data_IF_857246587685
#
_entry.id   IF_857246587685
#
_cell.length_a   1.000
_cell.length_b   1.000
_cell.length_c   1.000
_cell.angle_alpha   90.00
_cell.angle_beta   90.00
_cell.angle_gamma   90.00
#
_symmetry.space_group_name_H-M   'P 1'
#
loop_
_entity.id
_entity.type
_entity.pdbx_description
1 polymer ?
#
# COMPACT_ATOMS: atom_id res chain seq x y z
N UNK A 1 -14.70 10.23 -5.79
CA UNK A 1 -13.60 10.80 -5.14
C UNK A 1 -12.59 9.15 -5.06
N UNK A 2 -11.60 9.36 -5.81
CA UNK A 2 -10.41 8.25 -5.21
C UNK A 2 -9.05 8.85 -6.08
N UNK A 3 -8.88 10.17 -6.37
CA UNK A 3 -7.26 10.30 -6.70
C UNK A 3 -6.29 10.06 -6.25
N UNK A 4 -6.50 9.86 -4.77
CA UNK A 4 -5.53 10.01 -3.70
C UNK A 4 -4.36 8.88 -3.83
N UNK A 5 -4.21 8.06 -4.48
CA UNK A 5 -3.15 6.80 -4.65
C UNK A 5 -2.54 6.98 -6.33
N UNK A 6 -2.85 7.98 -6.86
CA UNK A 6 -1.90 8.32 -8.35
C UNK A 6 -0.30 8.06 -7.83
N UNK A 7 0.51 7.82 -9.17
CA UNK A 7 1.37 6.81 -9.01
C UNK A 7 2.91 6.99 -8.12
N UNK A 8 2.72 8.05 -7.83
CA UNK A 8 4.02 8.34 -6.55
C UNK A 8 4.45 7.39 -5.13
N UNK A 9 3.29 6.14 -5.37
CA UNK A 9 3.81 5.15 -4.33
C UNK A 9 4.49 4.22 -4.86
N UNK A 10 5.97 4.74 -5.60
CA UNK A 10 7.12 4.22 -5.88
C UNK A 10 7.87 3.87 -4.50
N UNK A 11 8.20 2.34 -4.58
CA UNK A 11 8.63 1.65 -3.92
C UNK A 11 9.06 2.15 -2.44
N UNK A 12 8.52 1.90 -1.26
CA UNK A 12 8.49 1.85 -0.06
C UNK A 12 10.02 1.09 -0.29
N UNK A 13 11.11 1.74 -0.48
CA UNK A 13 12.35 1.08 -0.66
C UNK A 13 12.94 1.05 1.15
N UNK A 14 12.49 -0.25 1.81
CA UNK A 14 13.59 -0.63 2.89
C UNK A 14 13.96 -1.68 2.07
N UNK A 15 15.77 -1.36 2.44
CA UNK A 15 16.12 -2.23 1.65
C UNK A 15 16.25 -3.75 1.32
N UNK A 16 15.33 -4.31 2.05
CA UNK A 16 15.34 -5.84 2.02
C UNK A 16 13.71 -6.12 1.44
N UNK A 17 13.12 -4.62 1.20
CA UNK A 17 11.18 -5.43 0.87
C UNK A 17 11.00 -4.24 -0.13
N UNK A 18 10.15 -5.06 -1.16
CA UNK A 18 9.56 -3.86 -1.89
C UNK A 18 8.09 -4.21 -2.29
N UNK A 19 7.10 -3.32 -2.84
CA UNK A 19 5.96 -3.41 -3.09
C UNK A 19 5.87 -2.93 -3.98
N UNK A 20 4.26 -3.28 -4.73
CA UNK A 20 3.51 -2.91 -5.88
C UNK A 20 2.31 -2.78 -5.42
N UNK A 21 1.52 -1.94 -5.91
CA UNK A 21 -0.38 -1.53 -5.48
C UNK A 21 -0.70 -1.41 -7.08
N UNK A 22 -1.57 -2.30 -7.32
CA UNK A 22 -2.59 -2.18 -8.26
C UNK A 22 -4.28 -2.16 -7.75
N UNK A 23 -4.71 -1.14 -9.11
CA UNK A 23 -6.68 -1.12 -8.29
C UNK A 23 -7.46 -1.43 -9.73
N UNK A 24 -8.14 -2.06 -8.93
CA UNK A 24 -8.75 -2.93 -10.15
C UNK A 24 -10.39 -2.68 -10.06
N UNK A 25 -10.97 -1.31 -10.12
CA UNK A 25 -12.12 -0.97 -10.03
C UNK A 25 -12.32 -0.88 -8.62
N UNK A 26 -12.43 -1.30 -7.58
CA UNK A 26 -13.05 -1.06 -5.93
C UNK A 26 -12.03 -1.81 -5.43
N UNK A 27 -11.11 -2.69 -5.95
CA UNK A 27 -10.56 -3.77 -5.10
C UNK A 27 -9.02 -2.60 -5.50
N UNK A 28 -8.12 -2.89 -4.30
CA UNK A 28 -6.17 -2.78 -4.54
C UNK A 28 -6.13 -4.25 -3.98
N UNK A 29 -5.00 -4.19 -4.80
CA UNK A 29 -4.20 -5.75 -5.04
C UNK A 29 -2.57 -4.68 -4.29
N UNK A 30 -2.09 -4.84 -3.39
CA UNK A 30 -0.70 -5.08 -2.93
C UNK A 30 0.24 -6.07 -2.82
N UNK A 31 1.60 -6.03 -3.61
CA UNK A 31 2.44 -7.08 -3.83
C UNK A 31 3.14 -6.90 -2.69
N UNK A 32 3.79 -7.41 -1.97
CA UNK A 32 4.78 -7.37 -1.09
C UNK A 32 5.89 -8.31 -1.56
N UNK A 33 6.99 -8.25 -2.07
CA UNK A 33 8.14 -9.08 -2.15
C UNK A 33 9.27 -8.49 -0.46
N UNK A 34 9.86 -9.90 -0.36
CA UNK A 34 10.60 -9.29 0.77
C UNK A 34 11.60 -11.13 0.67
N UNK A 35 13.39 -10.47 1.51
CA UNK A 35 14.27 -11.60 1.18
C UNK A 35 13.95 -12.40 2.51
N UNK A 36 13.62 -12.02 3.65
CA UNK A 36 12.79 -12.49 4.99
C UNK A 36 11.43 -12.82 5.06
N UNK A 37 11.26 -13.29 6.30
CA UNK A 37 10.07 -13.04 6.79
C UNK A 37 9.75 -11.80 7.36
N UNK A 38 10.66 -11.34 8.27
CA UNK A 38 10.48 -10.27 8.99
C UNK A 38 10.61 -8.93 8.37
N UNK A 39 11.15 -9.03 7.20
CA UNK A 39 11.35 -7.82 5.85
C UNK A 39 9.69 -7.91 5.63
N UNK A 40 9.16 -8.95 5.08
CA UNK A 40 7.63 -9.33 5.13
C UNK A 40 6.82 -8.65 5.45
N UNK A 41 6.76 -9.23 6.84
CA UNK A 41 5.97 -8.46 8.19
C UNK A 41 5.57 -7.08 8.05
N UNK A 42 7.03 -6.32 8.37
CA UNK A 42 7.16 -5.22 8.35
C UNK A 42 6.12 -4.65 7.21
N UNK A 43 6.75 -4.94 5.76
CA UNK A 43 6.03 -4.48 4.86
C UNK A 43 4.73 -4.37 4.70
N UNK A 44 4.17 -5.42 4.69
CA UNK A 44 2.37 -5.98 5.59
C UNK A 44 1.95 -4.81 6.45
N UNK A 45 2.60 -4.92 7.29
CA UNK A 45 1.68 -3.83 8.62
C UNK A 45 2.22 -2.45 7.67
N UNK A 46 3.39 -1.85 7.14
CA UNK A 46 3.30 -0.51 6.95
C UNK A 46 2.16 -0.22 5.37
N UNK A 47 2.08 -1.35 4.22
CA UNK A 47 1.07 -0.95 3.67
C UNK A 47 -0.26 -1.11 4.30
N UNK A 48 -0.76 -2.03 5.36
CA UNK A 48 -2.30 -1.98 5.78
C UNK A 48 -2.72 -0.48 6.16
N UNK A 49 -1.58 -0.13 7.09
CA UNK A 49 -1.47 1.64 7.99
C UNK A 49 -1.94 2.42 6.66
N UNK A 50 -1.54 2.03 5.46
CA UNK A 50 -1.43 3.33 4.32
C UNK A 50 -2.78 3.20 4.17
N UNK A 51 -3.21 1.86 3.81
CA UNK A 51 -4.71 1.89 3.30
C UNK A 51 -5.87 2.09 4.67
N UNK A 52 -5.79 1.88 5.50
CA UNK A 52 -6.06 2.41 6.54
C UNK A 52 -6.76 3.64 6.63
N UNK A 53 -5.51 4.49 6.37
CA UNK A 53 -5.25 6.39 6.22
C UNK A 53 -6.30 6.44 4.95
N UNK A 54 -5.90 5.98 3.74
CA UNK A 54 -6.67 6.26 2.46
C UNK A 54 -7.85 5.87 2.34
N UNK A 55 -8.53 4.58 3.28
CA UNK A 55 -10.00 4.43 3.79
C UNK A 55 -10.31 5.71 4.07
N UNK A 56 -9.94 5.90 4.82
CA UNK A 56 -10.36 7.00 6.27
C UNK A 56 -10.71 8.54 5.40
N UNK A 57 -9.52 8.91 4.74
CA UNK A 57 -9.78 10.10 3.90
C UNK A 57 -10.83 9.80 2.41
N UNK A 58 -10.95 8.71 1.89
CA UNK A 58 -11.84 8.54 0.80
C UNK A 58 -13.45 8.93 1.65
N UNK A 59 -13.83 7.73 3.10
CA UNK A 59 -14.66 8.01 3.41
C UNK A 59 -15.31 9.24 4.24
N UNK A 60 -14.31 10.16 4.38
CA UNK A 60 -14.58 11.71 4.76
C UNK A 60 -14.79 12.31 3.84
N UNK A 61 -14.67 12.34 2.21
CA UNK A 61 -15.03 13.05 1.21
C UNK A 61 -16.51 12.48 0.45
N UNK A 62 -17.30 11.81 0.89
CA UNK A 62 -18.26 11.58 0.35
C UNK A 62 -19.58 12.30 1.23
#
# INVERSE_FOLDING_TARGET
>A
MADALGPEVGEIDDARSSATVDREGDAVRIRVLADDLVALRAGVNSWSRLVSVAEGVGAGRD
#
